data_IF_931730816408
#
_entry.id   IF_931730816408
#
_cell.length_a   1.000
_cell.length_b   1.000
_cell.length_c   1.000
_cell.angle_alpha   90.00
_cell.angle_beta   90.00
_cell.angle_gamma   90.00
#
_symmetry.space_group_name_H-M   'P 1'
#
loop_
_entity.id
_entity.type
_entity.pdbx_description
1 polymer ?
#
# COMPACT_ATOMS: atom_id res chain seq x y z
N UNK A 1 -25.65 -1.07 9.65
CA UNK A 1 -24.87 -0.32 7.88
C UNK A 1 -23.87 -1.13 7.81
N UNK A 2 -24.06 -2.21 6.77
CA UNK A 2 -22.79 -2.92 6.36
C UNK A 2 -21.90 -1.70 5.69
N UNK A 3 -20.68 -2.04 5.69
CA UNK A 3 -19.36 -1.40 4.56
C UNK A 3 -20.35 -1.64 3.38
N UNK A 4 -20.41 -0.65 2.12
CA UNK A 4 -20.44 -1.25 0.98
C UNK A 4 -19.22 -2.24 0.43
N UNK A 5 -19.68 -2.84 -0.76
CA UNK A 5 -19.12 -4.10 -1.09
C UNK A 5 -17.96 -3.48 -1.74
N UNK A 6 -16.85 -3.95 -1.90
CA UNK A 6 -15.85 -2.81 -2.59
C UNK A 6 -15.91 -3.76 -4.25
N UNK A 7 -16.49 -3.33 -5.24
CA UNK A 7 -16.48 -3.40 -6.85
C UNK A 7 -15.22 -2.99 -7.10
N UNK A 8 -14.26 -4.59 -7.90
CA UNK A 8 -13.50 -4.81 -8.28
C UNK A 8 -13.37 -4.09 -10.05
N UNK A 9 -13.57 -3.49 -10.24
CA UNK A 9 -13.50 -2.81 -11.99
C UNK A 9 -12.29 -2.23 -12.53
N UNK A 10 -11.33 -2.60 -11.85
CA UNK A 10 -10.05 -1.90 -12.59
C UNK A 10 -9.24 -3.26 -12.40
N UNK A 11 -8.35 -3.50 -13.36
CA UNK A 11 -7.41 -4.75 -13.36
C UNK A 11 -6.55 -4.64 -11.83
N UNK A 12 -6.65 -6.23 -11.15
CA UNK A 12 -6.52 -6.21 -10.15
C UNK A 12 -5.06 -6.69 -9.90
N UNK A 13 -3.78 -6.68 -9.20
CA UNK A 13 -2.71 -7.40 -9.26
C UNK A 13 -2.00 -7.56 -7.51
N UNK A 14 -1.71 -8.79 -6.96
CA UNK A 14 -1.13 -9.33 -5.77
C UNK A 14 0.12 -9.05 -5.98
N UNK A 15 0.71 -8.20 -4.86
CA UNK A 15 2.52 -8.07 -5.26
C UNK A 15 2.83 -7.74 -3.64
N UNK A 16 3.74 -7.91 -3.15
CA UNK A 16 4.76 -8.02 -1.87
C UNK A 16 5.73 -7.22 -2.29
N UNK A 17 6.63 -7.05 -0.98
CA UNK A 17 7.56 -6.57 -0.96
C UNK A 17 9.11 -7.44 -0.30
N UNK A 18 9.79 -8.17 -0.96
CA UNK A 18 10.73 -9.36 -0.48
C UNK A 18 12.11 -8.98 -0.32
N UNK A 19 12.52 -9.39 0.90
CA UNK A 19 14.42 -9.20 0.80
C UNK A 19 14.90 -9.27 1.99
N UNK A 20 16.39 -9.64 2.36
CA UNK A 20 17.36 -9.45 3.31
C UNK A 20 16.78 -8.14 4.46
N UNK A 21 17.01 -8.80 5.99
CA UNK A 21 16.77 -7.27 7.12
C UNK A 21 17.32 -6.05 6.33
N UNK A 22 17.01 -5.38 6.90
CA UNK A 22 17.33 -3.78 7.07
C UNK A 22 17.50 -3.39 5.82
N UNK A 23 16.76 -4.07 4.13
CA UNK A 23 16.80 -3.73 2.92
C UNK A 23 15.83 -2.66 2.85
N UNK A 24 14.81 -1.83 4.11
CA UNK A 24 13.89 -0.96 3.27
C UNK A 24 12.69 -1.69 2.87
N UNK A 25 12.56 -2.97 3.30
CA UNK A 25 10.78 -2.95 2.59
C UNK A 25 9.97 -2.42 3.14
N UNK A 26 9.53 -2.00 4.46
CA UNK A 26 8.63 -1.67 5.06
C UNK A 26 8.98 0.12 4.67
N UNK A 27 9.63 0.59 4.89
CA UNK A 27 10.24 1.73 4.54
C UNK A 27 9.52 2.30 2.95
N UNK A 28 9.78 1.12 1.72
CA UNK A 28 9.85 1.49 0.69
C UNK A 28 8.45 1.52 0.38
N UNK A 29 7.65 0.31 0.89
CA UNK A 29 5.97 0.10 1.15
C UNK A 29 5.89 1.67 1.66
N UNK A 30 5.74 2.13 2.37
CA UNK A 30 5.58 3.31 2.96
C UNK A 30 5.50 4.47 1.54
N UNK A 31 6.23 4.07 0.84
CA UNK A 31 7.12 5.38 0.15
C UNK A 31 5.92 5.31 -1.11
N UNK A 32 5.67 4.16 -1.43
CA UNK A 32 4.57 3.82 -2.39
C UNK A 32 3.74 4.43 -2.08
N UNK A 33 2.87 4.36 -1.23
CA UNK A 33 1.85 4.54 -0.74
C UNK A 33 1.99 6.12 -0.43
N UNK A 34 2.68 7.03 0.10
CA UNK A 34 2.65 8.32 -0.25
C UNK A 34 2.84 9.15 -1.53
N UNK A 35 3.69 8.41 -2.34
CA UNK A 35 3.65 8.65 -3.57
C UNK A 35 2.48 8.24 -4.42
N UNK A 36 1.46 7.53 -4.44
CA UNK A 36 0.48 7.56 -4.77
C UNK A 36 -0.93 8.09 -4.26
N UNK A 37 -0.73 8.27 -3.15
CA UNK A 37 -1.65 9.14 -2.38
C UNK A 37 -1.47 10.92 -2.97
N UNK A 38 -0.39 11.17 -3.28
CA UNK A 38 -0.03 12.55 -3.65
C UNK A 38 -0.83 12.90 -4.77
N UNK A 39 -1.16 11.41 -5.80
CA UNK A 39 -1.87 11.74 -6.98
C UNK A 39 -3.48 11.19 -6.76
N UNK A 40 -3.56 10.76 -5.48
CA UNK A 40 -5.22 10.33 -5.19
C UNK A 40 -5.86 9.12 -5.23
N UNK A 41 -4.52 8.41 -5.78
CA UNK A 41 -4.48 6.70 -6.31
C UNK A 41 -4.22 5.94 -4.79
N UNK A 42 -3.91 6.57 -3.51
CA UNK A 42 -3.66 5.48 -2.52
C UNK A 42 -4.34 6.07 -1.14
N UNK A 43 -4.78 5.49 -0.45
CA UNK A 43 -4.55 5.71 1.03
C UNK A 43 -2.83 5.48 1.35
N UNK A 44 -2.61 6.83 2.12
CA UNK A 44 -1.30 7.00 2.69
C UNK A 44 -1.33 5.94 3.98
N UNK A 45 -0.29 5.18 3.66
CA UNK A 45 0.05 4.14 5.24
C UNK A 45 1.59 4.22 5.52
N UNK A 46 1.80 4.70 7.21
CA UNK A 46 2.77 5.51 7.56
C UNK A 46 3.49 4.32 7.92
N UNK A 47 5.10 4.18 8.07
CA UNK A 47 5.81 3.23 8.52
C UNK A 47 5.13 2.10 9.86
N UNK A 48 5.03 2.49 10.78
CA UNK A 48 4.87 2.17 11.78
C UNK A 48 2.78 1.46 11.85
N UNK A 49 2.66 1.38 10.32
CA UNK A 49 1.24 1.04 10.03
C UNK A 49 1.47 -0.13 9.54
N UNK A 50 2.58 -0.60 8.38
CA UNK A 50 2.80 -1.98 7.58
C UNK A 50 3.54 -3.03 8.14
N UNK A 51 3.64 -2.83 9.58
CA UNK A 51 3.59 -3.89 10.57
C UNK A 51 2.75 -4.94 10.96
#
# INVERSE_FOLDING_TARGET
MSKAKFERTKPHVNIGTIGHVDHGKTTLTAAITMHQGAHGMAEVRSFDSID
#
